data_IF_203514406921
#
_entry.id   IF_203514406921
#
_cell.length_a   1.000
_cell.length_b   1.000
_cell.length_c   1.000
_cell.angle_alpha   90.00
_cell.angle_beta   90.00
_cell.angle_gamma   90.00
#
_symmetry.space_group_name_H-M   'P 1'
#
loop_
_entity.id
_entity.type
_entity.pdbx_description
1 polymer ?
#
# COMPACT_ATOMS: atom_id res chain seq x y z
N UNK A 1 -1.47 28.70 12.24
CA UNK A 1 -0.31 27.52 11.56
C UNK A 1 -1.06 26.66 10.90
N UNK A 2 -0.33 27.31 9.35
CA UNK A 2 -1.14 26.16 8.50
C UNK A 2 -0.48 24.33 8.63
N UNK A 3 -0.28 23.66 8.87
CA UNK A 3 0.17 22.21 9.31
C UNK A 3 0.40 22.13 7.81
N UNK A 4 1.76 22.30 7.09
CA UNK A 4 2.76 21.83 5.87
C UNK A 4 2.92 20.35 6.12
N UNK A 5 1.82 19.55 5.17
CA UNK A 5 1.92 18.18 5.27
C UNK A 5 3.65 18.13 4.38
N UNK A 6 4.64 17.64 5.02
CA UNK A 6 6.09 17.33 4.00
C UNK A 6 5.71 15.56 3.95
N UNK A 7 5.53 15.11 3.23
CA UNK A 7 5.41 13.33 2.08
C UNK A 7 6.54 13.82 1.53
N UNK A 8 7.60 12.49 2.29
CA UNK A 8 8.76 11.87 1.37
C UNK A 8 8.38 10.97 0.53
N UNK A 9 7.79 10.95 -0.87
CA UNK A 9 7.32 10.03 -1.36
C UNK A 9 8.45 8.92 -1.87
N UNK A 10 9.60 8.75 -1.88
CA UNK A 10 10.43 7.80 -2.18
C UNK A 10 10.41 7.05 -0.71
N UNK A 11 10.36 7.62 0.62
CA UNK A 11 9.81 6.81 1.98
C UNK A 11 8.98 5.98 1.94
N UNK A 12 7.64 6.61 1.75
CA UNK A 12 6.48 6.08 1.17
C UNK A 12 6.48 4.69 0.22
N UNK A 13 7.28 4.97 -0.87
CA UNK A 13 7.51 3.94 -2.23
C UNK A 13 8.01 2.68 -1.28
N UNK A 14 9.32 2.94 -0.14
CA UNK A 14 9.95 1.91 -0.03
C UNK A 14 9.12 1.33 1.11
N UNK A 15 8.39 2.23 2.21
CA UNK A 15 7.56 1.51 3.09
C UNK A 15 6.57 0.71 2.50
N UNK A 16 5.94 1.16 1.19
CA UNK A 16 5.15 -0.12 0.50
C UNK A 16 5.35 -0.97 -0.15
N UNK A 17 6.03 -1.21 -0.30
CA UNK A 17 7.15 -2.83 -0.81
C UNK A 17 7.57 -3.72 -0.15
N UNK A 18 7.85 -2.99 1.87
CA UNK A 18 7.90 -3.46 2.93
C UNK A 18 6.69 -4.26 3.18
N UNK A 19 5.64 -3.82 3.43
CA UNK A 19 4.18 -3.85 3.60
C UNK A 19 3.73 -4.88 3.11
N UNK A 20 4.18 -4.83 1.22
CA UNK A 20 4.35 -6.03 0.22
C UNK A 20 4.54 -7.34 0.05
N UNK A 21 6.04 -7.07 0.85
CA UNK A 21 7.27 -8.26 0.95
C UNK A 21 6.68 -9.33 2.49
N UNK A 22 6.06 -8.42 3.56
CA UNK A 22 6.13 -8.72 4.55
C UNK A 22 4.35 -9.02 4.61
N UNK A 23 3.68 -9.03 4.12
CA UNK A 23 2.19 -9.18 3.51
C UNK A 23 2.33 -10.92 2.71
N UNK A 24 3.32 -11.16 1.81
CA UNK A 24 3.41 -12.30 1.44
C UNK A 24 4.33 -13.47 1.95
N UNK A 25 5.02 -12.84 2.97
CA UNK A 25 6.03 -13.65 3.90
C UNK A 25 3.98 -14.09 5.17
N UNK A 26 3.88 -13.01 5.48
CA UNK A 26 2.60 -13.25 6.47
C UNK A 26 1.94 -14.51 5.60
N UNK A 27 1.59 -14.57 4.73
CA UNK A 27 0.50 -14.78 4.61
C UNK A 27 1.25 -16.73 4.11
N UNK A 28 2.17 -16.84 3.44
CA UNK A 28 3.09 -18.04 3.56
C UNK A 28 3.62 -18.82 4.97
N UNK A 29 3.55 -18.20 5.96
CA UNK A 29 3.87 -18.31 7.63
C UNK A 29 2.40 -18.88 8.07
N UNK A 30 1.50 -17.42 7.92
CA UNK A 30 0.31 -17.64 8.75
C UNK A 30 -0.91 -19.02 8.72
N UNK A 31 -0.84 -18.66 7.04
CA UNK A 31 -1.83 -19.59 6.41
C UNK A 31 -1.38 -21.25 6.34
N UNK A 32 -0.25 -21.51 6.47
CA UNK A 32 0.22 -23.00 7.00
C UNK A 32 -0.09 -23.48 8.45
N UNK A 33 -0.36 -22.73 9.15
CA UNK A 33 -0.56 -22.85 11.01
C UNK A 33 -2.18 -23.97 10.28
N UNK A 34 -2.95 -23.56 9.57
CA UNK A 34 -4.10 -23.79 9.72
C UNK A 34 -4.20 -25.67 8.42
N UNK A 35 -3.02 -25.76 7.87
CA UNK A 35 -2.90 -26.99 6.97
C UNK A 35 -3.36 -27.99 7.84
N UNK A 36 -2.78 -27.82 9.06
CA UNK A 36 -2.88 -29.33 9.95
C UNK A 36 -4.35 -29.96 10.35
N UNK A 37 -5.16 -29.01 9.93
CA UNK A 37 -6.64 -29.53 10.69
C UNK A 37 -7.34 -30.62 10.63
N UNK A 38 -7.43 -30.70 8.49
CA UNK A 38 -7.53 -31.71 7.92
C UNK A 38 -7.05 -33.09 8.02
N UNK A 39 -5.14 -33.38 8.03
CA UNK A 39 -4.75 -34.37 9.02
C UNK A 39 -5.20 -34.96 10.30
N UNK A 40 -5.58 -33.36 11.04
CA UNK A 40 -5.90 -34.11 12.56
C UNK A 40 -6.99 -34.47 12.53
N UNK A 41 -8.21 -34.34 11.57
CA UNK A 41 -9.68 -34.87 11.36
C UNK A 41 -9.54 -36.10 10.73
N UNK A 42 -8.33 -36.47 10.17
CA UNK A 42 -8.25 -38.04 9.74
C UNK A 42 -8.26 -39.00 10.55
N UNK A 43 -6.95 -38.22 11.39
CA UNK A 43 -6.46 -39.22 12.08
C UNK A 43 -7.33 -39.71 13.67
N UNK A 44 -8.11 -38.93 13.86
CA UNK A 44 -9.34 -38.72 14.69
C UNK A 44 -10.65 -39.30 14.07
N UNK A 45 -10.99 -40.25 13.48
CA UNK A 45 -12.47 -40.57 12.69
C UNK A 45 -12.99 -41.05 13.54
N UNK A 46 -14.56 -40.63 13.68
CA UNK A 46 -15.53 -40.73 14.21
C UNK A 46 -15.11 -39.87 15.61
N UNK A 47 -14.16 -39.15 15.83
CA UNK A 47 -14.75 -37.61 16.74
C UNK A 47 -15.41 -36.64 16.05
N UNK A 48 -16.40 -36.42 16.97
CA UNK A 48 -17.81 -35.35 16.45
C UNK A 48 -17.27 -34.16 16.63
N UNK A 49 -15.58 -33.80 16.86
CA UNK A 49 -15.58 -32.29 16.82
C UNK A 49 -14.62 -31.98 15.58
N UNK A 50 -14.37 -33.33 14.90
CA UNK A 50 -12.90 -33.04 13.69
C UNK A 50 -13.75 -32.22 12.58
N UNK A 51 -15.28 -32.40 12.74
CA UNK A 51 -15.61 -31.41 11.03
C UNK A 51 -15.61 -29.80 11.81
N UNK A 52 -15.94 -29.43 13.12
CA UNK A 52 -15.57 -28.38 13.68
C UNK A 52 -14.62 -27.64 13.92
N UNK A 53 -13.38 -28.51 14.08
CA UNK A 53 -12.10 -28.38 13.90
C UNK A 53 -11.71 -27.81 12.44
N UNK A 54 -12.25 -28.63 11.60
CA UNK A 54 -11.96 -27.68 10.30
C UNK A 54 -12.45 -26.57 9.77
N UNK A 55 -13.72 -26.47 10.15
CA UNK A 55 -14.05 -25.51 10.18
C UNK A 55 -13.90 -23.90 10.68
N UNK A 56 -13.47 -24.53 11.93
CA UNK A 56 -13.04 -23.13 12.48
C UNK A 56 -11.65 -22.69 11.75
N UNK A 57 -10.75 -23.92 11.39
CA UNK A 57 -9.18 -23.67 11.15
C UNK A 57 -9.72 -23.07 9.86
N UNK A 58 -10.62 -23.35 8.79
CA UNK A 58 -10.82 -22.63 7.62
C UNK A 58 -11.82 -21.08 7.74
N UNK A 59 -12.10 -21.15 8.88
CA UNK A 59 -12.79 -19.63 9.33
C UNK A 59 -11.70 -18.59 9.90
N UNK A 60 -10.79 -19.12 10.65
CA UNK A 60 -9.17 -18.44 10.94
C UNK A 60 -8.65 -18.08 9.42
N UNK A 61 -8.15 -18.54 8.99
CA UNK A 61 -7.23 -18.75 7.66
C UNK A 61 -8.25 -17.36 6.60
N UNK A 62 -9.47 -17.82 6.30
CA UNK A 62 -10.11 -16.60 5.85
C UNK A 62 -9.77 -15.35 6.41
N UNK A 63 -9.86 -15.09 7.66
CA UNK A 63 -9.85 -14.26 8.21
C UNK A 63 -8.69 -13.21 8.40
N UNK A 64 -7.52 -14.05 8.67
CA UNK A 64 -6.04 -13.88 8.33
C UNK A 64 -5.59 -13.51 6.99
N UNK A 65 -6.16 -13.99 5.97
CA UNK A 65 -6.02 -13.54 4.43
C UNK A 65 -6.64 -11.99 4.28
N UNK A 66 -7.75 -12.50 4.29
CA UNK A 66 -8.60 -11.12 4.21
C UNK A 66 -8.14 -9.53 4.97
N UNK A 67 -7.31 -9.83 6.12
CA UNK A 67 -6.73 -8.85 6.78
C UNK A 67 -5.43 -8.40 6.57
N UNK A 68 -4.50 -9.38 5.78
CA UNK A 68 -3.54 -9.30 5.14
C UNK A 68 -3.27 -8.39 3.86
N UNK A 69 -4.66 -8.91 3.40
CA UNK A 69 -4.82 -8.13 1.72
C UNK A 69 -5.40 -6.77 1.86
N UNK A 70 -6.25 -6.39 3.47
CA UNK A 70 -6.63 -4.66 3.67
C UNK A 70 -5.62 -4.32 3.80
N UNK A 71 -4.37 -4.48 4.87
CA UNK A 71 -2.96 -3.98 4.95
C UNK A 71 -2.29 -4.09 3.59
N UNK A 72 -2.10 -4.41 2.95
CA UNK A 72 -1.06 -4.66 1.59
C UNK A 72 -2.17 -3.62 0.61
N UNK A 73 -3.62 -3.78 0.38
CA UNK A 73 -4.47 -2.78 0.02
C UNK A 73 -4.04 -1.34 0.01
N UNK A 74 -4.05 -0.99 1.54
CA UNK A 74 -3.86 0.32 2.23
C UNK A 74 -2.63 0.61 2.16
N UNK A 75 -1.67 -0.30 2.26
CA UNK A 75 -0.10 0.51 2.18
C UNK A 75 0.14 0.81 0.07
N UNK A 76 -1.33 0.12 -0.89
CA UNK A 76 -0.50 0.23 -2.15
C UNK A 76 -1.03 1.88 -2.46
N UNK A 77 -2.73 1.51 -1.45
CA UNK A 77 -3.32 3.35 -1.56
C UNK A 77 -2.39 4.26 -0.76
N UNK A 78 -1.87 3.85 -0.03
CA UNK A 78 -0.68 5.21 0.31
C UNK A 78 0.58 5.75 -0.74
N UNK A 79 0.73 4.31 -1.54
CA UNK A 79 1.87 4.89 -1.99
C UNK A 79 1.16 5.39 -3.39
N UNK A 80 -0.09 5.41 -3.59
CA UNK A 80 -0.49 6.01 -4.66
C UNK A 80 -0.72 7.44 -4.60
N UNK A 81 -1.30 7.44 -3.41
CA UNK A 81 -1.45 9.13 -2.62
C UNK A 81 -0.07 10.00 -2.56
N UNK A 82 1.00 9.44 -2.26
CA UNK A 82 2.12 9.83 -2.13
C UNK A 82 2.53 10.59 -3.75
N UNK A 83 2.59 9.60 -4.71
CA UNK A 83 2.61 9.53 -6.03
C UNK A 83 2.15 10.58 -6.73
N UNK A 84 0.93 10.86 -6.56
CA UNK A 84 -0.08 12.15 -7.06
C UNK A 84 0.69 13.56 -6.08
N UNK A 85 0.81 13.32 -4.83
CA UNK A 85 1.41 14.43 -4.68
C UNK A 85 2.70 15.22 -5.14
N UNK A 86 3.31 13.77 -5.36
CA UNK A 86 4.75 14.47 -6.50
C UNK A 86 4.47 15.06 -7.20
N UNK A 87 3.64 14.19 -8.03
CA UNK A 87 3.42 14.71 -9.57
C UNK A 87 2.31 16.37 -10.02
N UNK A 88 1.65 16.57 -8.61
CA UNK A 88 1.12 17.96 -8.41
C UNK A 88 2.02 18.76 -8.02
N UNK A 89 3.24 18.70 -7.12
CA UNK A 89 4.52 19.74 -7.33
C UNK A 89 5.09 19.81 -8.15
N UNK A 90 5.41 19.01 -8.77
CA UNK A 90 5.94 18.63 -10.40
C UNK A 90 5.37 19.64 -11.22
N UNK A 91 4.44 19.60 -11.67
CA UNK A 91 3.89 20.29 -12.22
C UNK A 91 3.29 22.05 -11.89
N UNK A 92 2.89 22.08 -10.81
CA UNK A 92 3.15 23.45 -10.19
C UNK A 92 4.58 24.10 -10.56
N UNK A 93 5.63 23.44 -9.64
CA UNK A 93 6.99 23.64 -10.44
C UNK A 93 7.38 24.65 -11.95
N UNK A 94 6.72 23.34 -12.73
CA UNK A 94 7.14 23.97 -14.38
C UNK A 94 5.90 24.81 -14.34
N UNK A 95 4.83 24.98 -14.79
CA UNK A 95 4.24 26.28 -14.48
C UNK A 95 4.86 27.27 -14.00
N UNK A 96 5.20 27.69 -12.65
CA UNK A 96 5.98 28.97 -12.20
C UNK A 96 6.98 28.88 -13.29
N UNK A 97 7.79 28.30 -13.04
CA UNK A 97 9.02 27.86 -14.09
C UNK A 97 8.73 28.83 -15.56
N UNK A 98 7.56 28.21 -16.24
CA UNK A 98 6.65 28.93 -17.19
C UNK A 98 6.58 30.80 -17.52
N UNK A 99 5.74 30.70 -15.81
CA UNK A 99 5.03 31.73 -16.05
C UNK A 99 6.74 32.64 -15.83
N UNK A 100 7.60 32.68 -14.76
CA UNK A 100 9.18 33.12 -14.49
C UNK A 100 9.57 33.11 -15.97
N UNK A 101 9.68 32.44 -17.10
CA UNK A 101 10.76 32.65 -18.25
C UNK A 101 9.54 33.88 -19.20
N UNK A 102 8.38 33.62 -18.87
CA UNK A 102 7.20 34.10 -20.32
C UNK A 102 7.54 36.12 -19.09
N UNK A 103 7.60 36.49 -17.89
CA UNK A 103 7.90 37.59 -17.23
C UNK A 103 8.95 38.35 -17.66
N UNK A 104 10.24 37.38 -17.67
CA UNK A 104 11.41 37.56 -18.12
C UNK A 104 11.65 38.20 -19.73
N UNK A 105 11.15 37.40 -20.48
CA UNK A 105 10.50 37.66 -21.69
C UNK A 105 10.25 39.10 -22.25
N UNK A 106 9.00 39.14 -21.13
CA UNK A 106 7.95 40.94 -21.37
C UNK A 106 9.10 41.58 -20.73
N UNK A 107 10.26 41.85 -19.75
CA UNK A 107 10.98 42.34 -19.77
C UNK A 107 11.77 42.88 -20.77
N UNK A 108 12.58 42.27 -21.27
CA UNK A 108 13.58 42.21 -22.47
C UNK A 108 13.16 42.53 -23.81
N UNK A 109 12.03 43.20 -23.78
CA UNK A 109 11.51 43.58 -25.44
C UNK A 109 12.06 44.39 -25.52
N UNK A 110 12.76 44.58 -26.88
CA UNK A 110 13.10 46.17 -27.30
C UNK A 110 12.10 47.16 -27.20
N UNK A 111 12.75 48.34 -26.28
CA UNK A 111 11.25 49.33 -26.55
C UNK A 111 11.07 50.09 -27.84
N UNK A 112 9.92 50.35 -28.11
CA UNK A 112 9.55 50.99 -29.50
C UNK A 112 10.09 52.17 -29.81
N UNK A 113 11.33 52.10 -30.35
CA UNK A 113 11.82 53.48 -31.03
C UNK A 113 10.99 54.00 -31.75
#
# INVERSE_FOLDING_TARGET
MTDRIDINPSGVKNAGAIIENEAGEARAGLLALFDSAQPATDGNDGFATGPALVAFANSMRSELDSTINELQSTGQRIVAAANRIKSTNDATAEGISRIATSLNGLGNQPLPG
#
